data_IF_496298750921
#
_entry.id   IF_496298750921
#
_cell.length_a   1.000
_cell.length_b   1.000
_cell.length_c   1.000
_cell.angle_alpha   90.00
_cell.angle_beta   90.00
_cell.angle_gamma   90.00
#
_symmetry.space_group_name_H-M   'P 1'
#
loop_
_entity.id
_entity.type
_entity.pdbx_description
1 polymer ?
#
# COMPACT_ATOMS: atom_id res chain seq x y z
N UNK A 1 7.80 -4.14 24.91
CA UNK A 1 7.21 -3.01 24.69
C UNK A 1 5.73 -3.69 25.14
N UNK A 2 4.75 -2.53 25.27
CA UNK A 2 3.39 -2.55 25.24
C UNK A 2 3.08 -3.26 23.91
N UNK A 3 2.14 -4.39 23.43
CA UNK A 3 1.11 -4.56 22.14
C UNK A 3 0.15 -4.31 22.35
N UNK A 4 -0.72 -4.47 21.64
CA UNK A 4 -2.28 -4.60 21.29
C UNK A 4 -2.19 -5.46 20.68
N UNK A 5 -2.87 -6.87 21.19
CA UNK A 5 -3.39 -7.99 20.94
C UNK A 5 -4.79 -8.09 20.63
N UNK A 6 -5.77 -9.11 20.49
CA UNK A 6 -6.97 -9.07 20.22
C UNK A 6 -7.20 -9.41 21.79
N UNK A 7 -7.15 -9.71 22.85
CA UNK A 7 -6.83 -9.97 24.15
C UNK A 7 -6.41 -8.34 25.17
N UNK A 8 -6.24 -7.43 24.58
CA UNK A 8 -5.84 -6.33 25.27
C UNK A 8 -3.70 -5.59 24.78
N UNK A 9 -4.10 -4.61 26.08
CA UNK A 9 -2.63 -4.17 25.80
C UNK A 9 -1.89 -5.31 26.86
N UNK A 10 -0.94 -6.17 25.77
CA UNK A 10 0.32 -6.58 27.29
C UNK A 10 1.54 -6.81 26.50
N UNK A 11 2.55 -6.81 27.80
CA UNK A 11 4.53 -7.13 27.71
C UNK A 11 4.71 -7.87 26.41
N UNK A 12 5.14 -7.39 25.34
CA UNK A 12 5.28 -9.04 24.37
C UNK A 12 6.30 -7.89 23.63
N UNK A 13 7.03 -9.00 22.68
CA UNK A 13 7.81 -9.56 21.58
C UNK A 13 7.09 -9.61 20.64
N UNK A 14 7.47 -8.90 19.02
CA UNK A 14 7.39 -9.29 17.88
C UNK A 14 8.61 -9.88 17.37
N UNK A 15 7.87 -11.41 16.83
CA UNK A 15 9.00 -12.33 16.41
C UNK A 15 8.60 -12.18 15.24
N UNK A 16 9.53 -12.11 14.44
CA UNK A 16 9.63 -12.57 12.83
C UNK A 16 10.38 -13.66 12.04
N UNK A 17 9.76 -14.60 11.48
CA UNK A 17 10.70 -15.50 10.89
C UNK A 17 10.21 -15.74 9.37
N UNK A 18 11.23 -15.78 8.82
CA UNK A 18 11.66 -16.22 7.59
C UNK A 18 11.37 -17.96 7.33
N UNK A 19 10.48 -18.54 6.44
CA UNK A 19 10.87 -19.92 5.94
C UNK A 19 10.52 -20.76 4.71
N UNK A 20 11.69 -21.71 4.44
CA UNK A 20 11.27 -22.20 3.37
C UNK A 20 10.22 -22.71 2.50
N UNK A 21 9.98 -22.08 1.47
CA UNK A 21 8.42 -23.12 1.00
C UNK A 21 8.40 -24.25 0.71
N UNK A 22 9.97 -24.72 0.45
CA UNK A 22 9.76 -26.05 0.19
C UNK A 22 10.01 -27.30 1.16
N UNK A 23 10.18 -26.70 2.34
CA UNK A 23 10.77 -27.74 3.55
C UNK A 23 10.04 -27.45 4.87
N UNK A 24 9.85 -25.97 5.01
CA UNK A 24 9.29 -25.54 5.88
C UNK A 24 10.83 -25.09 7.15
N UNK A 25 11.65 -25.15 6.56
CA UNK A 25 12.46 -24.84 7.33
C UNK A 25 13.23 -22.94 7.49
N UNK A 26 12.99 -23.08 8.66
CA UNK A 26 13.14 -21.24 9.51
C UNK A 26 14.57 -20.97 8.79
N UNK A 27 14.73 -20.02 7.68
CA UNK A 27 15.83 -19.57 6.95
C UNK A 27 16.37 -18.65 7.94
N UNK A 28 15.72 -17.67 8.72
CA UNK A 28 15.72 -16.52 9.34
C UNK A 28 15.05 -15.90 10.13
N UNK A 29 15.15 -15.09 11.59
CA UNK A 29 13.99 -14.86 12.70
C UNK A 29 14.99 -13.52 13.38
N UNK A 30 14.09 -12.95 13.20
CA UNK A 30 14.52 -11.88 14.56
C UNK A 30 13.53 -11.27 15.43
N UNK A 31 13.99 -10.81 16.10
CA UNK A 31 12.95 -10.20 17.57
C UNK A 31 13.21 -9.01 17.37
N UNK A 32 12.16 -7.98 17.75
CA UNK A 32 11.43 -6.51 17.13
C UNK A 32 10.81 -6.18 17.98
N UNK A 33 10.83 -4.84 18.82
CA UNK A 33 9.94 -3.61 19.42
C UNK A 33 9.16 -3.56 18.57
N UNK A 34 8.44 -3.15 17.13
CA UNK A 34 7.61 -2.44 16.57
C UNK A 34 6.69 -3.73 16.69
N UNK A 35 5.40 -2.86 17.27
CA UNK A 35 4.46 -3.87 17.27
C UNK A 35 3.36 -4.38 15.78
N UNK A 36 4.10 -3.57 14.22
CA UNK A 36 3.63 -3.12 13.42
C UNK A 36 4.81 -4.10 12.49
N UNK A 37 4.10 -4.93 11.35
CA UNK A 37 4.79 -5.89 10.83
C UNK A 37 5.58 -5.09 9.37
N UNK A 38 4.61 -4.13 9.37
CA UNK A 38 4.74 -3.23 7.79
C UNK A 38 6.32 -2.64 7.51
N UNK A 39 7.28 -2.89 7.83
CA UNK A 39 8.22 -2.29 7.85
C UNK A 39 9.57 -3.47 8.10
N UNK A 40 8.69 -5.06 8.14
CA UNK A 40 9.49 -5.84 8.24
C UNK A 40 9.58 -6.65 6.81
N UNK A 41 8.88 -6.20 5.68
CA UNK A 41 8.96 -7.35 4.91
C UNK A 41 10.55 -7.57 3.99
N UNK A 42 11.18 -6.14 3.48
CA UNK A 42 12.33 -6.05 2.98
C UNK A 42 13.50 -6.28 4.22
N UNK A 43 13.77 -6.19 4.96
CA UNK A 43 14.73 -7.00 6.02
C UNK A 43 14.69 -8.12 6.34
N UNK A 44 13.63 -8.72 6.66
CA UNK A 44 13.90 -10.02 6.67
C UNK A 44 14.25 -10.81 5.26
N UNK A 45 13.41 -10.13 3.90
CA UNK A 45 13.68 -11.45 3.12
C UNK A 45 15.31 -11.08 2.39
N UNK A 46 15.75 -9.70 2.72
CA UNK A 46 17.36 -9.42 3.27
C UNK A 46 18.21 -10.55 3.35
N UNK A 47 17.82 -10.56 4.57
CA UNK A 47 18.31 -11.54 5.68
C UNK A 47 18.65 -12.48 5.16
N UNK A 48 17.26 -13.98 5.00
CA UNK A 48 17.04 -14.46 4.05
C UNK A 48 17.64 -14.77 2.85
N UNK A 49 18.18 -14.00 2.05
CA UNK A 49 18.21 -13.89 0.61
C UNK A 49 20.09 -13.96 0.85
N UNK A 50 20.98 -13.67 1.98
CA UNK A 50 21.82 -13.65 2.70
C UNK A 50 22.17 -14.83 3.02
N UNK A 51 21.55 -15.44 3.71
CA UNK A 51 21.60 -16.89 4.07
C UNK A 51 21.69 -18.11 3.26
N UNK A 52 20.77 -17.80 2.06
CA UNK A 52 20.47 -18.89 0.95
C UNK A 52 21.66 -18.04 -0.06
N UNK A 53 22.24 -17.03 -0.18
CA UNK A 53 23.77 -17.05 -1.03
C UNK A 53 22.82 -16.94 -2.52
N UNK A 54 21.43 -16.44 -2.28
CA UNK A 54 20.83 -16.15 -3.34
C UNK A 54 20.52 -14.65 -4.00
N UNK A 55 20.96 -14.74 -5.22
CA UNK A 55 20.86 -13.19 -6.17
C UNK A 55 19.85 -12.93 -6.45
N UNK A 56 18.63 -13.39 -6.69
CA UNK A 56 17.29 -13.54 -6.49
C UNK A 56 16.43 -14.10 -5.78
N UNK A 57 15.63 -13.62 -4.85
CA UNK A 57 14.67 -14.11 -4.07
C UNK A 57 13.18 -14.18 -4.04
N UNK A 58 12.16 -15.04 -4.20
CA UNK A 58 10.72 -15.26 -4.20
C UNK A 58 10.36 -14.81 -2.43
N UNK A 59 9.42 -13.99 -1.91
CA UNK A 59 8.74 -14.19 -1.22
C UNK A 59 7.73 -13.78 -1.16
N UNK A 60 6.43 -14.70 -0.26
CA UNK A 60 5.29 -14.20 0.16
C UNK A 60 5.14 -13.74 2.10
N UNK A 61 4.53 -13.15 1.65
CA UNK A 61 3.95 -12.37 3.29
C UNK A 61 2.11 -12.17 3.15
N UNK A 62 2.04 -11.77 4.63
CA UNK A 62 0.40 -10.78 5.08
C UNK A 62 -0.14 -9.78 4.38
N UNK A 63 -1.13 -9.29 4.36
CA UNK A 63 -1.41 -8.23 4.54
C UNK A 63 -0.58 -7.35 5.41
N UNK A 64 -0.39 -7.57 6.88
CA UNK A 64 0.44 -7.08 7.36
C UNK A 64 1.41 -6.37 6.77
N UNK A 65 2.22 -6.72 6.43
CA UNK A 65 3.57 -6.21 5.64
C UNK A 65 3.29 -5.33 4.20
N UNK A 66 2.23 -5.17 3.90
CA UNK A 66 1.63 -4.59 2.90
C UNK A 66 2.18 -2.64 3.29
N UNK A 67 3.58 -2.75 2.65
CA UNK A 67 3.87 -1.23 2.46
C UNK A 67 4.68 -0.92 1.32
N UNK A 68 4.08 0.12 0.64
CA UNK A 68 5.14 0.80 -0.69
C UNK A 68 6.51 1.01 -0.82
N UNK A 69 6.84 1.56 0.12
CA UNK A 69 8.41 1.62 0.74
C UNK A 69 9.22 0.32 0.61
N UNK A 70 8.53 -0.51 1.35
CA UNK A 70 9.12 -1.46 1.55
C UNK A 70 9.05 -2.49 -0.01
N UNK A 71 8.00 -2.31 -0.38
CA UNK A 71 7.97 -3.09 -2.05
C UNK A 71 8.83 -2.39 -2.99
N UNK A 72 9.29 -1.25 -3.36
CA UNK A 72 10.16 -0.88 -3.71
C UNK A 72 11.52 -1.23 -3.40
N UNK A 73 11.95 -0.99 -2.18
CA UNK A 73 12.84 -2.06 -1.53
C UNK A 73 13.39 -3.40 -1.91
N UNK A 74 12.11 -4.16 -1.92
CA UNK A 74 12.60 -5.71 -2.46
C UNK A 74 12.84 -5.55 -3.64
N UNK A 75 12.41 -4.86 -4.68
CA UNK A 75 12.20 -4.61 -6.49
C UNK A 75 13.83 -4.35 -6.51
N UNK A 76 14.21 -3.25 -5.80
CA UNK A 76 15.59 -2.75 -5.86
C UNK A 76 16.70 -3.53 -5.28
N UNK A 77 15.81 -4.68 -4.61
CA UNK A 77 16.72 -6.06 -4.12
C UNK A 77 16.80 -7.06 -5.01
N UNK A 78 16.24 -6.96 -5.65
CA UNK A 78 16.01 -8.13 -6.87
C UNK A 78 15.11 -9.85 -5.86
N UNK A 79 14.08 -8.83 -5.25
CA UNK A 79 13.48 -9.65 -4.17
C UNK A 79 11.75 -9.36 -4.88
N UNK A 80 10.98 -10.80 -5.73
CA UNK A 80 9.91 -10.49 -5.96
C UNK A 80 9.16 -11.10 -4.59
N UNK A 81 8.46 -9.91 -4.17
CA UNK A 81 7.18 -10.13 -3.15
C UNK A 81 5.91 -10.34 -3.56
N UNK A 82 4.97 -11.08 -3.11
CA UNK A 82 3.63 -11.06 -2.90
C UNK A 82 2.98 -11.31 -1.62
N UNK A 83 2.47 -9.72 -1.75
CA UNK A 83 1.69 -9.47 -0.36
C UNK A 83 0.22 -9.09 -0.90
N UNK A 84 -0.76 -9.24 -0.27
CA UNK A 84 -1.82 -8.98 -0.29
C UNK A 84 -2.27 -7.43 0.43
N UNK A 85 -2.58 -6.47 -0.71
CA UNK A 85 -2.79 -5.29 0.04
C UNK A 85 -4.03 -4.74 0.97
N UNK A 86 -3.59 -4.30 1.97
CA UNK A 86 -4.24 -3.09 2.86
C UNK A 86 -4.64 -2.39 2.71
N UNK A 87 -5.27 -1.82 1.70
CA UNK A 87 -6.11 -1.11 1.55
C UNK A 87 -7.21 -0.71 1.95
N UNK A 88 -7.31 -0.22 3.62
CA UNK A 88 -9.08 -0.28 3.61
C UNK A 88 -9.96 1.07 2.15
N UNK A 89 -11.17 0.51 2.01
CA UNK A 89 -11.84 1.43 1.51
C UNK A 89 -12.85 2.14 2.44
N UNK A 90 -11.92 3.80 2.17
CA UNK A 90 -12.40 4.78 2.82
C UNK A 90 -13.47 5.60 2.04
N UNK A 91 -14.27 4.73 1.54
CA UNK A 91 -15.45 5.53 0.76
C UNK A 91 -17.01 5.37 1.62
N UNK A 92 -17.12 5.40 3.29
CA UNK A 92 -18.21 5.38 3.27
C UNK A 92 -19.33 6.35 2.95
N UNK A 93 -20.00 6.31 1.85
CA UNK A 93 -20.63 7.05 1.37
C UNK A 93 -22.36 6.73 1.89
N UNK A 94 -22.78 6.24 2.85
CA UNK A 94 -24.03 5.41 3.69
C UNK A 94 -24.89 4.62 2.94
N UNK A 95 -25.75 4.48 2.46
CA UNK A 95 -26.50 3.66 1.64
C UNK A 95 -26.06 3.71 0.08
N UNK A 96 -25.73 4.16 -0.37
CA UNK A 96 -24.75 4.26 -2.01
C UNK A 96 -23.20 4.61 -1.80
N UNK A 97 -22.21 3.98 -1.73
CA UNK A 97 -20.79 4.05 -1.59
C UNK A 97 -20.70 5.40 -2.98
N UNK A 98 -19.42 6.27 -2.33
CA UNK A 98 -18.78 6.98 -3.14
C UNK A 98 -17.58 6.84 -4.13
N UNK A 99 -17.74 7.14 -5.50
CA UNK A 99 -16.91 6.65 -6.13
C UNK A 99 -15.21 6.16 -5.01
N UNK A 100 -14.94 5.17 -5.55
CA UNK A 100 -13.42 5.33 -4.97
C UNK A 100 -12.24 5.74 -6.30
N UNK A 101 -11.11 5.25 -5.99
CA UNK A 101 -9.85 5.69 -6.26
C UNK A 101 -9.83 5.33 -8.09
N UNK A 102 -10.92 3.90 -7.82
CA UNK A 102 -10.60 3.44 -8.85
C UNK A 102 -11.30 4.37 -10.54
N UNK A 103 -12.30 4.57 -9.73
CA UNK A 103 -12.85 5.31 -11.13
C UNK A 103 -12.57 6.64 -11.90
N UNK A 104 -11.34 7.04 -11.04
CA UNK A 104 -10.59 8.41 -11.40
C UNK A 104 -9.26 7.50 -12.69
N UNK A 105 -9.02 8.26 -13.69
CA UNK A 105 -7.96 7.75 -14.55
C UNK A 105 -6.64 8.39 -14.06
N UNK A 106 -5.53 7.86 -13.81
CA UNK A 106 -3.99 8.42 -13.62
C UNK A 106 -3.56 8.87 -15.27
N UNK A 107 -3.01 9.96 -15.75
CA UNK A 107 -2.49 10.46 -16.32
C UNK A 107 -0.96 10.46 -15.81
N UNK A 108 0.05 9.30 -15.93
CA UNK A 108 1.40 9.27 -15.85
C UNK A 108 2.47 9.86 -16.89
N UNK A 109 1.93 10.91 -17.45
CA UNK A 109 2.45 11.68 -18.37
C UNK A 109 2.77 13.38 -17.80
N UNK A 110 1.71 13.56 -17.31
CA UNK A 110 1.38 14.46 -16.68
C UNK A 110 1.22 15.32 -15.43
N UNK A 111 1.26 13.96 -14.39
CA UNK A 111 0.76 13.36 -13.12
C UNK A 111 -0.65 14.25 -12.44
N UNK A 112 -0.87 14.00 -13.23
CA UNK A 112 -3.17 13.75 -12.98
C UNK A 112 -3.78 13.47 -13.12
N UNK A 113 -5.03 13.93 -12.35
CA UNK A 113 -6.28 12.39 -12.58
C UNK A 113 -7.14 13.11 -13.45
N UNK A 114 -7.75 12.44 -14.29
CA UNK A 114 -9.00 12.73 -15.05
C UNK A 114 -10.63 11.72 -13.89
N UNK A 115 -11.34 12.41 -13.49
CA UNK A 115 -12.33 12.13 -12.70
C UNK A 115 -13.43 11.36 -13.73
N UNK A 116 -14.49 10.76 -13.29
CA UNK A 116 -15.48 10.21 -14.24
C UNK A 116 -16.35 11.43 -14.86
N UNK A 117 -16.53 12.44 -14.59
CA UNK A 117 -17.16 13.79 -15.04
C UNK A 117 -16.32 14.39 -16.14
N UNK A 118 -14.86 13.83 -16.66
CA UNK A 118 -13.46 13.88 -17.48
C UNK A 118 -13.10 15.71 -17.30
N UNK A 119 -12.93 16.11 -15.88
CA UNK A 119 -11.87 16.94 -15.26
C UNK A 119 -10.89 16.68 -14.89
N UNK A 120 -10.42 17.54 -14.94
CA UNK A 120 -8.53 16.89 -14.39
C UNK A 120 -8.34 17.82 -12.71
N UNK A 121 -7.91 16.81 -12.19
CA UNK A 121 -7.15 17.15 -10.79
C UNK A 121 -5.99 17.21 -10.85
N UNK A 122 -5.25 18.01 -10.59
CA UNK A 122 -4.23 18.67 -10.67
C UNK A 122 -3.37 18.41 -9.31
N UNK A 123 -2.02 17.80 -9.11
CA UNK A 123 -1.53 17.89 -8.27
C UNK A 123 -1.43 18.87 -7.23
N UNK A 124 -1.71 18.82 -6.24
CA UNK A 124 -1.39 20.10 -5.42
C UNK A 124 -0.63 20.16 -4.22
N UNK A 125 -0.22 19.03 -3.50
CA UNK A 125 0.84 18.99 -2.43
C UNK A 125 0.93 17.45 -2.04
N UNK A 126 1.49 17.80 -1.36
CA UNK A 126 2.52 16.18 -0.44
C UNK A 126 2.32 16.47 0.81
N UNK A 127 1.47 15.81 1.55
CA UNK A 127 1.05 15.45 3.27
C UNK A 127 1.59 14.04 3.36
N UNK A 128 3.09 14.15 3.99
CA UNK A 128 3.24 12.42 4.66
C UNK A 128 3.42 11.61 3.50
N UNK A 129 3.50 10.42 3.21
CA UNK A 129 3.33 9.63 2.02
C UNK A 129 2.32 9.90 1.13
N UNK A 130 1.46 11.16 0.90
CA UNK A 130 0.42 10.99 -0.16
C UNK A 130 0.61 11.94 -0.72
N UNK A 131 0.61 11.97 -2.53
CA UNK A 131 0.36 12.87 -3.38
C UNK A 131 -1.05 13.47 -3.20
N UNK A 132 -1.22 14.43 -2.93
CA UNK A 132 -2.75 15.11 -3.15
C UNK A 132 -2.74 15.74 -4.18
N UNK A 133 -4.34 15.22 -5.18
CA UNK A 133 -4.57 15.82 -6.55
C UNK A 133 -5.84 16.15 -6.10
N UNK A 134 -6.59 17.26 -6.99
CA UNK A 134 -8.22 18.09 -6.89
C UNK A 134 -8.16 19.06 -8.10
N UNK A 135 -9.45 18.64 -8.26
CA UNK A 135 -10.06 20.27 -9.23
C UNK A 135 -9.61 21.40 -8.92
N UNK A 136 -9.48 22.29 -9.38
CA UNK A 136 -9.14 23.85 -9.43
C UNK A 136 -10.16 24.46 -9.39
N UNK A 137 -11.29 24.25 -9.82
CA UNK A 137 -12.81 24.29 -9.21
C UNK A 137 -13.11 23.66 -8.43
N UNK A 138 -14.67 24.34 -8.25
CA UNK A 138 -15.55 23.19 -7.36
C UNK A 138 -16.05 22.04 -7.95
N UNK A 139 -16.69 21.60 -7.26
CA UNK A 139 -17.92 20.63 -7.80
C UNK A 139 -19.02 21.02 -7.70
N UNK A 140 -19.28 22.40 -7.20
CA UNK A 140 -20.92 22.79 -8.03
C UNK A 140 -21.83 21.86 -8.46
N UNK A 141 -21.99 22.16 -9.78
CA UNK A 141 -22.57 22.08 -11.28
C UNK A 141 -21.95 20.78 -11.71
N UNK A 142 -21.24 19.42 -11.01
CA UNK A 142 -21.38 18.40 -11.21
C UNK A 142 -21.98 17.41 -11.33
N UNK A 143 -22.87 17.10 -12.26
CA UNK A 143 -23.80 16.12 -12.15
C UNK A 143 -23.76 14.61 -11.31
N UNK A 144 -22.44 14.55 -11.26
CA UNK A 144 -21.62 13.45 -10.48
C UNK A 144 -21.32 13.72 -8.84
N UNK A 145 -21.86 14.76 -8.60
CA UNK A 145 -21.27 15.35 -7.24
C UNK A 145 -21.77 14.51 -6.59
N UNK A 146 -23.17 13.91 -6.19
CA UNK A 146 -23.67 13.30 -5.03
C UNK A 146 -22.91 11.69 -5.21
N UNK A 147 -22.77 11.46 -5.75
CA UNK A 147 -21.74 10.45 -6.14
C UNK A 147 -20.07 9.98 -6.21
N UNK A 148 -19.67 11.25 -6.21
CA UNK A 148 -18.20 11.50 -5.66
C UNK A 148 -17.89 12.46 -4.78
N UNK A 149 -18.41 12.92 -3.64
CA UNK A 149 -18.10 13.91 -2.83
C UNK A 149 -19.12 14.99 -2.15
N UNK A 150 -19.47 14.86 -0.67
CA UNK A 150 -19.80 15.66 0.37
C UNK A 150 -19.24 16.68 0.59
N UNK A 151 -18.20 16.84 0.08
CA UNK A 151 -17.10 18.28 0.05
C UNK A 151 -17.08 19.11 -0.99
N UNK A 152 -16.76 20.61 -0.78
CA UNK A 152 -17.07 21.45 -2.08
C UNK A 152 -16.29 20.92 -3.49
N UNK A 153 -14.88 20.04 -3.14
CA UNK A 153 -14.03 19.43 -4.48
C UNK A 153 -14.37 18.17 -3.53
N UNK A 154 -13.68 17.27 -4.83
CA UNK A 154 -12.94 16.11 -4.77
C UNK A 154 -11.26 16.32 -4.61
N UNK A 155 -11.03 15.08 -3.66
CA UNK A 155 -9.77 15.09 -3.66
C UNK A 155 -9.68 13.57 -4.19
N UNK A 156 -8.42 13.48 -4.63
CA UNK A 156 -7.92 11.97 -5.00
C UNK A 156 -6.19 11.93 -3.96
N UNK A 157 -5.50 10.89 -3.57
CA UNK A 157 -4.55 10.73 -3.29
C UNK A 157 -3.96 9.74 -4.25
N UNK A 158 -2.72 9.27 -4.02
CA UNK A 158 -1.78 8.84 -4.49
C UNK A 158 -0.62 8.67 -3.71
N UNK A 159 -0.03 7.35 -3.70
CA UNK A 159 0.68 7.09 -2.12
C UNK A 159 2.72 7.30 -3.37
N UNK A 160 3.65 7.91 -2.53
CA UNK A 160 4.57 8.32 -3.20
C UNK A 160 5.47 6.87 -3.75
N UNK A 161 4.68 5.70 -3.40
CA UNK A 161 5.44 4.53 -3.37
C UNK A 161 4.45 3.69 -4.41
N UNK A 162 3.51 4.62 -5.32
CA UNK A 162 1.96 3.76 -5.39
C UNK A 162 2.39 3.12 -6.92
N UNK A 163 3.48 3.46 -7.63
CA UNK A 163 4.03 2.61 -8.74
C UNK A 163 4.20 1.01 -8.05
N UNK A 164 5.29 0.83 -6.71
CA UNK A 164 5.19 -0.31 -6.42
C UNK A 164 3.93 -1.27 -5.92
N UNK A 165 3.35 -0.48 -5.05
CA UNK A 165 2.01 -1.17 -5.24
C UNK A 165 1.11 -1.66 -6.78
N UNK A 166 1.09 -0.58 -7.58
CA UNK A 166 1.03 -1.43 -9.08
C UNK A 166 1.40 -2.70 -9.41
N UNK A 167 2.71 -2.47 -9.21
CA UNK A 167 3.40 -3.83 -9.78
C UNK A 167 3.00 -4.56 -9.04
N UNK A 168 2.77 -4.76 -7.51
CA UNK A 168 2.61 -5.80 -6.51
C UNK A 168 1.48 -6.48 -6.61
N UNK A 169 0.43 -5.26 -6.68
CA UNK A 169 -0.99 -5.41 -7.54
C UNK A 169 -1.33 -6.82 -8.93
N UNK A 170 -0.34 -6.63 -9.84
CA UNK A 170 -0.43 -7.24 -11.23
C UNK A 170 0.10 -8.60 -10.86
N UNK A 171 1.48 -8.63 -9.86
CA UNK A 171 1.95 -9.76 -9.71
C UNK A 171 0.77 -10.80 -8.62
N UNK A 172 0.01 -9.96 -7.78
CA UNK A 172 -1.19 -11.24 -7.29
C UNK A 172 -2.44 -11.51 -8.07
N UNK A 173 -2.48 -11.01 -9.31
CA UNK A 173 -3.26 -11.45 -10.34
C UNK A 173 -2.83 -12.07 -11.31
N UNK A 174 -1.74 -12.20 -11.43
CA UNK A 174 -1.57 -13.16 -12.75
C UNK A 174 -1.30 -14.73 -12.14
#
# INVERSE_FOLDING_TARGET
RMMRTHQGARVAYNVQSAVDGEHGLIVHHAVIQNGSDNQQLEPMAKAAQAILEQEALTVTADAGYSNGEQFQACDDAKITAYVPENRGINNKGGDTPLFDRSAFTYDAKNDQYQCPAGKWLLFKQVSGLQRIYAVQDDCAGCPLKSRCTKAKRRYVTRHVHEAAFERMHQRMQA
#
